data_IF_943194156007
#
_entry.id   IF_943194156007
#
_cell.length_a   1.000
_cell.length_b   1.000
_cell.length_c   1.000
_cell.angle_alpha   90.00
_cell.angle_beta   90.00
_cell.angle_gamma   90.00
#
_symmetry.space_group_name_H-M   'P 1'
#
loop_
_entity.id
_entity.type
_entity.pdbx_description
1 polymer ?
#
# COMPACT_ATOMS: atom_id res chain seq x y z
N UNK A 1 22.45 -26.08 -1.27
CA UNK A 1 21.65 -24.61 -1.30
C UNK A 1 20.82 -24.92 -0.65
N UNK A 2 20.51 -23.66 0.33
CA UNK A 2 19.85 -23.14 1.41
C UNK A 2 19.17 -21.79 1.32
N UNK A 3 18.10 -21.29 1.67
CA UNK A 3 17.63 -20.15 1.69
C UNK A 3 18.21 -19.12 3.38
N UNK A 4 18.68 -18.16 2.81
CA UNK A 4 19.68 -17.40 4.41
C UNK A 4 18.52 -16.15 4.38
N UNK A 5 18.19 -15.80 5.79
CA UNK A 5 17.46 -14.84 6.31
C UNK A 5 18.46 -14.06 6.07
N UNK A 6 17.21 -12.57 5.80
CA UNK A 6 17.81 -11.55 6.63
C UNK A 6 17.22 -10.60 6.62
N UNK A 7 17.30 -9.66 7.25
CA UNK A 7 16.24 -8.55 7.67
C UNK A 7 16.51 -7.21 6.25
N UNK A 8 15.92 -7.42 5.40
CA UNK A 8 15.92 -5.79 4.46
C UNK A 8 15.27 -4.52 4.88
N UNK A 9 14.76 -4.47 5.70
CA UNK A 9 14.18 -3.44 5.87
C UNK A 9 12.99 -3.75 7.25
N UNK A 10 13.05 -2.79 8.55
CA UNK A 10 12.77 -2.48 10.03
C UNK A 10 12.12 -1.06 10.39
N UNK A 11 11.14 -1.09 11.30
CA UNK A 11 10.26 0.08 11.36
C UNK A 11 11.38 1.61 12.27
N UNK A 12 12.57 0.84 12.79
CA UNK A 12 13.88 1.80 12.97
C UNK A 12 14.62 2.67 12.08
N UNK A 13 14.25 1.86 10.71
CA UNK A 13 15.31 2.48 9.83
C UNK A 13 14.07 3.38 8.85
N UNK A 14 13.09 3.33 8.99
CA UNK A 14 12.23 3.95 8.61
C UNK A 14 12.29 5.17 9.39
N UNK A 15 12.08 4.94 10.39
CA UNK A 15 12.01 5.80 11.15
C UNK A 15 10.14 6.56 11.43
N UNK A 16 9.62 5.67 10.87
CA UNK A 16 7.84 5.26 11.55
C UNK A 16 7.63 4.92 12.91
N UNK A 17 8.25 4.81 13.54
CA UNK A 17 7.73 3.85 14.25
C UNK A 17 6.50 4.66 15.08
N UNK A 18 5.69 4.30 15.36
CA UNK A 18 4.39 4.31 15.66
C UNK A 18 3.91 3.03 16.33
N UNK A 19 3.11 3.22 17.57
CA UNK A 19 2.40 2.20 18.25
C UNK A 19 1.63 1.21 17.98
N UNK A 20 1.07 1.36 17.31
CA UNK A 20 0.15 0.36 16.21
C UNK A 20 0.00 0.46 14.69
N UNK A 21 1.94 0.76 14.32
CA UNK A 21 1.96 0.50 12.73
C UNK A 21 2.33 -1.04 12.80
N UNK A 22 1.82 -1.80 11.48
CA UNK A 22 1.98 -3.26 11.52
C UNK A 22 2.69 -2.34 10.38
N UNK A 23 3.35 -3.66 9.75
CA UNK A 23 3.81 -3.96 8.50
C UNK A 23 3.41 -4.72 7.55
N UNK A 24 2.46 -4.74 6.79
CA UNK A 24 1.63 -5.68 6.55
C UNK A 24 2.17 -6.25 4.77
N UNK A 25 1.56 -6.04 3.86
CA UNK A 25 1.95 -6.91 2.45
C UNK A 25 2.65 -6.02 2.20
N UNK A 26 3.40 -6.71 0.75
CA UNK A 26 4.93 -6.31 0.01
C UNK A 26 4.53 -6.42 -1.08
N UNK A 27 5.32 -6.26 -1.97
CA UNK A 27 5.24 -6.41 -3.53
C UNK A 27 6.46 -5.99 -4.13
N UNK A 28 7.19 -6.65 -4.68
CA UNK A 28 8.60 -5.85 -5.65
C UNK A 28 7.99 -5.86 -7.02
N UNK A 29 8.71 -4.39 -7.57
CA UNK A 29 9.36 -3.79 -8.58
C UNK A 29 9.09 -5.24 -9.89
N UNK A 30 8.19 -5.61 -10.31
CA UNK A 30 8.14 -6.73 -11.38
C UNK A 30 8.75 -6.62 -12.55
N UNK A 31 8.74 -5.06 -12.98
CA UNK A 31 9.02 -4.71 -14.62
C UNK A 31 10.43 -3.69 -14.20
N UNK A 32 10.33 -3.20 -15.63
CA UNK A 32 11.14 -2.22 -15.88
C UNK A 32 12.64 -2.41 -16.27
N UNK A 33 13.37 -1.17 -16.13
CA UNK A 33 14.74 -1.13 -15.79
C UNK A 33 15.75 -1.91 -14.66
N UNK A 34 14.88 -1.77 -13.59
CA UNK A 34 15.50 -2.01 -12.00
C UNK A 34 14.58 -3.35 -11.53
N UNK A 35 13.86 -3.98 -12.22
CA UNK A 35 12.96 -5.07 -11.83
C UNK A 35 13.21 -5.73 -10.44
N UNK A 36 12.89 -6.31 -9.56
CA UNK A 36 13.56 -6.67 -9.00
C UNK A 36 14.48 -5.96 -7.66
N UNK A 37 14.48 -4.70 -7.78
CA UNK A 37 15.40 -4.05 -6.39
C UNK A 37 14.52 -3.10 -5.47
N UNK A 38 13.00 -3.14 -5.81
CA UNK A 38 12.24 -2.14 -4.83
C UNK A 38 11.34 -2.71 -4.46
N UNK A 39 11.34 -2.98 -3.08
CA UNK A 39 10.05 -3.53 -2.23
C UNK A 39 9.32 -2.99 -1.68
N UNK A 40 7.78 -2.11 -2.07
CA UNK A 40 7.15 -1.65 -1.32
C UNK A 40 6.31 -2.32 -0.90
N UNK A 41 5.87 -1.71 0.51
CA UNK A 41 5.03 -2.16 1.51
C UNK A 41 4.42 -1.06 1.74
N UNK A 42 3.30 -1.63 2.69
CA UNK A 42 2.18 -1.06 2.98
C UNK A 42 2.29 -0.73 4.94
N UNK A 43 1.48 0.04 5.39
CA UNK A 43 1.64 -0.14 6.95
C UNK A 43 0.26 -0.01 7.28
N UNK A 44 0.05 -0.91 8.10
CA UNK A 44 -1.65 -0.80 8.66
C UNK A 44 -1.50 -0.19 9.68
N UNK A 45 -2.03 1.19 10.08
CA UNK A 45 -1.95 2.45 10.91
C UNK A 45 -3.49 2.16 11.34
N UNK A 46 -3.75 1.49 12.42
CA UNK A 46 -5.02 1.35 12.77
C UNK A 46 -5.44 2.24 13.88
N UNK A 47 -6.35 3.19 13.65
CA UNK A 47 -6.62 4.29 14.79
C UNK A 47 -6.61 5.40 15.12
N UNK A 48 -7.37 6.05 15.36
CA UNK A 48 -6.93 7.84 16.08
C UNK A 48 -5.51 7.68 16.58
N UNK A 49 -5.79 6.85 17.08
CA UNK A 49 -4.31 7.16 18.38
C UNK A 49 -3.52 7.31 17.93
N UNK A 50 -3.02 6.66 16.49
CA UNK A 50 -1.91 6.04 15.92
C UNK A 50 -1.46 7.30 15.74
N UNK A 51 -0.22 7.82 16.18
CA UNK A 51 0.74 9.20 15.49
C UNK A 51 1.89 8.70 14.95
N UNK A 52 2.09 9.68 13.60
CA UNK A 52 3.52 9.19 13.39
C UNK A 52 4.67 9.83 13.56
N UNK A 53 5.81 9.44 13.33
CA UNK A 53 7.15 10.42 13.98
C UNK A 53 6.68 11.43 13.76
N UNK A 54 6.25 12.36 12.20
CA UNK A 54 6.12 13.77 11.93
C UNK A 54 4.84 14.25 12.66
N UNK A 55 4.11 13.24 13.56
CA UNK A 55 3.19 14.00 13.73
C UNK A 55 1.73 13.67 13.27
N UNK A 56 2.03 13.18 12.11
CA UNK A 56 0.57 12.74 11.50
C UNK A 56 -0.21 11.31 12.27
N UNK A 57 -1.18 11.06 11.48
CA UNK A 57 -2.02 10.11 12.13
C UNK A 57 -2.00 8.95 10.74
N UNK A 58 -2.11 7.89 10.83
CA UNK A 58 -2.81 7.19 9.46
C UNK A 58 -1.70 6.34 8.57
N UNK A 59 -2.03 5.67 7.63
CA UNK A 59 -0.75 4.98 6.81
C UNK A 59 -0.25 5.47 5.84
N UNK A 60 0.43 4.43 5.55
CA UNK A 60 1.68 5.04 4.72
C UNK A 60 2.54 3.81 3.68
N UNK A 61 2.64 4.15 2.45
CA UNK A 61 4.01 2.98 1.96
C UNK A 61 5.12 3.42 2.06
N UNK A 62 6.05 2.07 2.68
CA UNK A 62 7.43 2.60 2.19
C UNK A 62 8.18 1.53 1.01
N UNK A 63 9.02 1.74 1.19
CA UNK A 63 10.00 1.37 -0.19
C UNK A 63 11.79 0.75 0.55
N UNK A 64 11.74 -0.06 0.47
CA UNK A 64 13.18 -0.67 0.58
C UNK A 64 14.29 -0.86 -0.97
N UNK A 65 15.54 -0.88 -1.10
CA UNK A 65 16.06 -0.64 -1.95
C UNK A 65 16.85 -1.63 -1.53
N UNK A 66 16.41 -2.89 -2.56
CA UNK A 66 17.33 -4.51 -2.02
C UNK A 66 18.82 -3.89 -2.63
N UNK A 67 19.29 -3.42 -3.56
CA UNK A 67 20.96 -3.16 -3.27
C UNK A 67 21.19 -2.32 -2.72
N UNK A 68 20.97 -1.35 -2.12
CA UNK A 68 21.80 -0.59 -0.87
C UNK A 68 21.20 -0.60 0.23
N UNK A 69 20.18 -1.19 0.70
CA UNK A 69 19.62 -1.65 1.82
C UNK A 69 18.58 -0.58 2.42
N UNK A 70 18.38 1.20 1.45
CA UNK A 70 18.07 2.04 1.80
C UNK A 70 16.72 2.14 1.99
N UNK A 71 16.38 2.30 2.65
CA UNK A 71 14.59 2.52 3.26
C UNK A 71 13.80 3.64 3.63
N UNK A 72 13.18 3.84 2.94
CA UNK A 72 12.70 5.43 3.49
C UNK A 72 10.60 4.90 3.29
N UNK A 73 9.65 6.13 3.70
CA UNK A 73 8.41 6.47 3.15
C UNK A 73 8.66 6.78 2.11
N UNK A 74 7.27 6.67 1.09
CA UNK A 74 7.16 7.06 -0.28
C UNK A 74 5.78 8.08 -0.31
N UNK A 75 4.85 7.86 0.83
CA UNK A 75 4.06 8.67 1.00
C UNK A 75 3.24 7.57 2.28
N UNK A 76 2.82 8.96 2.90
CA UNK A 76 1.69 8.96 3.87
C UNK A 76 0.84 10.04 4.37
N UNK A 77 -0.58 9.45 4.58
CA UNK A 77 -1.62 10.35 4.74
C UNK A 77 -2.59 10.44 6.04
N UNK A 78 -3.20 11.29 6.57
CA UNK A 78 -3.44 11.06 7.99
C UNK A 78 -4.68 10.61 7.48
N UNK A 79 -5.51 10.47 6.49
CA UNK A 79 -6.68 9.97 6.73
C UNK A 79 -6.69 8.51 6.01
N UNK A 80 -5.70 7.94 5.49
CA UNK A 80 -5.63 6.95 5.78
C UNK A 80 -5.33 5.41 6.69
N UNK A 81 -7.00 4.79 6.58
CA UNK A 81 -6.69 3.94 7.63
C UNK A 81 -6.44 2.18 6.93
N UNK A 82 -5.61 1.55 7.48
CA UNK A 82 -5.09 0.00 8.11
C UNK A 82 -4.85 -0.26 6.62
N UNK A 83 -4.34 0.23 5.49
CA UNK A 83 -3.36 -0.06 4.39
C UNK A 83 -2.92 -1.44 4.40
N UNK A 84 -3.23 -1.93 3.26
CA UNK A 84 -3.20 -3.65 3.52
C UNK A 84 -2.55 -3.82 2.17
N UNK A 85 -3.38 -4.40 1.09
CA UNK A 85 -3.27 -4.97 0.29
C UNK A 85 -2.22 -4.11 -0.91
N UNK A 86 -1.28 -4.54 -1.37
CA UNK A 86 -0.54 -3.91 -2.52
C UNK A 86 0.12 -4.64 -3.35
N UNK A 87 -0.37 -4.16 -4.67
CA UNK A 87 0.71 -4.64 -5.89
C UNK A 87 1.48 -4.10 -6.80
N UNK A 88 2.32 -4.23 -7.00
CA UNK A 88 3.27 -4.08 -8.87
C UNK A 88 2.14 -3.80 -10.01
N UNK A 89 1.66 -3.21 -10.78
CA UNK A 89 1.26 -3.19 -12.03
C UNK A 89 1.75 -3.25 -13.14
N UNK A 90 1.60 -4.18 -13.92
CA UNK A 90 2.36 -4.41 -15.99
C UNK A 90 2.71 -2.84 -16.03
N UNK A 91 2.03 -1.60 -15.61
CA UNK A 91 1.86 -0.50 -16.60
C UNK A 91 3.12 0.30 -15.28
N UNK A 92 3.53 -0.14 -14.48
CA UNK A 92 4.98 0.22 -13.36
C UNK A 92 4.42 1.38 -12.71
N UNK A 93 2.86 0.91 -11.82
CA UNK A 93 2.70 2.20 -10.73
C UNK A 93 2.20 1.02 -9.87
N UNK A 94 2.11 1.54 -8.79
CA UNK A 94 1.52 0.44 -7.00
C UNK A 94 0.10 0.93 -6.87
N UNK A 95 -0.93 -0.20 -6.80
CA UNK A 95 -1.65 -0.26 -6.33
C UNK A 95 -1.87 -0.31 -4.89
N UNK A 96 -2.64 0.28 -4.46
CA UNK A 96 -2.38 -0.11 -2.91
C UNK A 96 -4.14 0.01 -2.41
N UNK A 97 -4.32 -0.59 -1.29
CA UNK A 97 -5.44 -0.30 -0.50
C UNK A 97 -6.16 -0.29 0.80
N UNK A 98 -6.65 0.80 1.39
CA UNK A 98 -7.33 0.43 2.60
C UNK A 98 -8.34 -0.84 2.90
N UNK A 99 -7.92 -1.53 4.18
CA UNK A 99 -8.43 -2.41 4.78
C UNK A 99 -9.62 -1.63 5.95
N UNK A 100 -10.74 -1.17 5.63
CA UNK A 100 -11.65 0.02 6.29
C UNK A 100 -13.44 -0.86 6.38
N UNK A 101 -13.36 -1.38 7.21
CA UNK A 101 -14.77 -2.01 7.80
C UNK A 101 -15.71 -0.95 7.72
N UNK A 102 -17.06 -1.66 8.05
CA UNK A 102 -18.20 -0.80 7.60
C UNK A 102 -18.89 0.28 8.56
N UNK A 103 -17.76 0.37 9.46
CA UNK A 103 -17.90 1.65 10.66
C UNK A 103 -16.88 2.68 9.70
N UNK A 104 -16.40 2.89 8.50
CA UNK A 104 -15.54 3.81 7.58
C UNK A 104 -16.08 5.52 7.69
N UNK A 105 -15.83 6.23 7.47
CA UNK A 105 -16.26 7.57 7.32
C UNK A 105 -16.02 7.98 6.00
N UNK A 106 -16.85 8.95 4.93
CA UNK A 106 -16.41 9.63 4.20
C UNK A 106 -15.10 9.79 3.72
N UNK A 107 -14.51 9.01 2.18
CA UNK A 107 -13.07 9.47 1.48
C UNK A 107 -13.00 10.32 1.40
N UNK A 108 -11.82 11.53 1.41
CA UNK A 108 -11.82 12.83 1.22
C UNK A 108 -11.60 13.20 -0.71
N UNK A 109 -11.00 12.08 -0.80
CA UNK A 109 -10.80 11.81 -1.97
C UNK A 109 -12.35 11.78 -3.21
N UNK A 110 -12.52 10.86 -2.65
CA UNK A 110 -14.11 10.39 -3.44
C UNK A 110 -15.45 10.70 -2.09
N UNK A 111 -15.73 11.60 -1.99
CA UNK A 111 -16.51 11.95 -0.89
C UNK A 111 -17.86 11.28 -0.88
N UNK A 112 -18.12 10.81 -1.84
CA UNK A 112 -19.58 9.54 -2.33
C UNK A 112 -19.74 8.07 -2.06
N UNK A 113 -18.29 7.85 -1.39
CA UNK A 113 -17.62 6.92 -1.09
C UNK A 113 -17.34 6.29 0.51
N UNK A 114 -17.19 5.83 0.71
CA UNK A 114 -16.74 5.37 2.74
C UNK A 114 -15.04 5.00 2.12
N UNK A 115 -14.47 5.34 3.41
CA UNK A 115 -12.78 4.85 3.09
C UNK A 115 -13.05 3.15 2.82
N UNK A 116 -11.95 2.69 2.71
CA UNK A 116 -11.64 1.26 2.00
C UNK A 116 -11.51 1.49 0.35
N UNK A 117 -10.97 2.44 -0.23
CA UNK A 117 -10.73 2.29 -1.31
C UNK A 117 -9.30 2.22 -1.93
N UNK A 118 -9.19 1.73 -3.08
CA UNK A 118 -7.96 1.57 -3.96
C UNK A 118 -7.27 2.54 -3.90
N UNK A 119 -5.64 3.13 -4.22
CA UNK A 119 -5.52 4.07 -4.82
C UNK A 119 -4.23 3.42 -5.68
N UNK A 120 -3.92 4.42 -6.38
CA UNK A 120 -2.78 4.28 -7.36
C UNK A 120 -2.01 4.97 -7.32
N UNK A 121 -0.35 4.57 -7.01
CA UNK A 121 0.90 5.83 -6.80
C UNK A 121 1.45 5.34 -7.95
N UNK A 122 1.93 6.73 -8.57
CA UNK A 122 2.64 6.73 -9.58
C UNK A 122 3.97 7.22 -8.82
N UNK A 123 5.08 6.36 -9.37
CA UNK A 123 6.10 6.61 -9.06
C UNK A 123 6.94 8.00 -9.54
N UNK A 124 8.05 8.76 -9.47
CA UNK A 124 9.16 9.60 -10.04
C UNK A 124 9.82 8.37 -11.17
N UNK A 125 10.18 9.25 -12.02
CA UNK A 125 10.86 8.33 -13.28
C UNK A 125 12.18 8.30 -12.99
N UNK A 126 12.63 9.09 -12.19
CA UNK A 126 13.98 9.06 -12.02
C UNK A 126 14.60 8.53 -10.54
N UNK A 127 13.57 9.02 -9.40
CA UNK A 127 13.40 8.34 -8.63
C UNK A 127 12.61 7.72 -8.21
N UNK A 128 12.69 5.59 -8.08
CA UNK A 128 11.45 5.19 -7.88
C UNK A 128 10.89 5.09 -6.24
N UNK A 129 11.91 5.79 -5.20
CA UNK A 129 11.94 5.42 -4.18
C UNK A 129 11.10 6.83 -3.71
N UNK A 130 10.29 7.65 -4.82
CA UNK A 130 9.75 8.88 -4.32
C UNK A 130 7.97 8.86 -5.44
N UNK A 131 7.01 9.30 -4.74
CA UNK A 131 5.74 9.60 -5.23
C UNK A 131 5.73 10.60 -5.69
N UNK A 132 5.50 10.49 -7.69
CA UNK A 132 4.99 11.37 -8.33
C UNK A 132 3.45 12.09 -8.39
N UNK A 133 2.74 11.25 -8.01
CA UNK A 133 1.33 11.64 -7.74
C UNK A 133 0.66 10.02 -6.66
N UNK A 134 -0.43 10.30 -6.16
CA UNK A 134 -1.56 9.14 -5.88
C UNK A 134 -3.04 9.68 -6.28
N UNK A 135 -3.87 8.86 -6.64
CA UNK A 135 -4.88 9.27 -7.23
C UNK A 135 -6.03 7.60 -6.58
N UNK A 136 -7.10 8.14 -5.84
CA UNK A 136 -7.91 7.02 -5.76
C UNK A 136 -8.55 6.38 -7.05
N UNK A 137 -8.57 5.13 -6.58
CA UNK A 137 -9.54 4.35 -7.98
C UNK A 137 -10.97 3.75 -7.73
N UNK A 138 -12.19 4.51 -7.29
CA UNK A 138 -13.65 4.01 -6.67
C UNK A 138 -13.94 3.26 -7.32
N UNK A 139 -13.84 2.97 -8.23
CA UNK A 139 -14.18 1.88 -9.40
C UNK A 139 -13.70 0.84 -8.98
N UNK A 140 -12.93 0.43 -8.08
CA UNK A 140 -12.22 -0.98 -7.43
C UNK A 140 -12.96 -1.42 -6.07
N UNK A 141 -13.94 -0.04 -5.98
CA UNK A 141 -15.31 -0.63 -4.89
C UNK A 141 -14.22 0.53 -3.48
N UNK A 142 -15.13 -0.04 -2.45
CA UNK A 142 -15.42 0.96 -1.30
C UNK A 142 -15.32 -0.60 -0.08
N UNK A 143 -13.90 -1.49 0.06
CA UNK A 143 -14.22 -2.52 0.62
C UNK A 143 -13.36 -2.88 2.04
N UNK A 144 -13.05 -3.65 2.82
CA UNK A 144 -12.33 -4.23 3.85
C UNK A 144 -10.93 -4.95 2.98
N UNK A 145 -9.93 -4.47 2.27
CA UNK A 145 -9.63 -4.85 0.95
C UNK A 145 -8.80 -5.49 1.90
N UNK A 146 -8.21 -6.84 1.59
CA UNK A 146 -6.89 -7.34 1.80
C UNK A 146 -6.29 -7.77 0.60
N UNK A 147 -5.93 -8.87 -0.02
CA UNK A 147 -4.91 -8.73 -1.31
C UNK A 147 -5.60 -8.03 -2.68
N UNK A 148 -4.30 -7.87 -3.14
CA UNK A 148 -4.72 -7.13 -4.53
C UNK A 148 -3.96 -8.16 -5.13
N UNK A 149 -4.05 -8.88 -6.50
CA UNK A 149 -3.79 -9.03 -7.75
C UNK A 149 -3.85 -8.64 -8.96
N UNK A 150 -2.91 -8.90 -10.18
CA UNK A 150 -3.60 -8.55 -11.22
C UNK A 150 -3.05 -9.34 -12.57
N UNK A 151 -3.65 -10.14 -12.79
CA UNK A 151 -3.76 -11.03 -14.18
C UNK A 151 -2.84 -10.75 -15.75
N UNK A 152 -2.46 -11.40 -16.65
CA UNK A 152 -1.14 -11.21 -17.35
C UNK A 152 -2.24 -10.14 -18.55
N UNK A 153 -3.97 -10.26 -18.25
CA UNK A 153 -4.63 -9.36 -19.41
C UNK A 153 -4.86 -8.01 -18.39
N UNK A 154 -4.15 -7.62 -16.95
CA UNK A 154 -4.30 -6.64 -16.86
C UNK A 154 -6.00 -6.51 -15.65
N UNK A 155 -6.93 -7.33 -15.48
CA UNK A 155 -7.56 -7.45 -15.00
C UNK A 155 -7.50 -7.55 -13.43
N UNK A 156 -7.67 -6.56 -12.42
CA UNK A 156 -7.42 -6.51 -11.01
C UNK A 156 -9.13 -7.35 -10.35
N UNK A 157 -7.99 -8.02 -9.47
CA UNK A 157 -8.47 -9.13 -8.57
C UNK A 157 -8.46 -7.89 -6.94
N UNK A 158 -9.18 -8.30 -6.39
CA UNK A 158 -9.34 -7.93 -4.85
C UNK A 158 -10.07 -8.81 -4.19
N UNK A 159 -9.70 -8.81 -2.69
CA UNK A 159 -10.40 -9.44 -1.67
C UNK A 159 -11.47 -8.36 -1.02
N UNK A 160 -12.29 -8.94 -0.17
CA UNK A 160 -12.96 -8.15 1.23
C UNK A 160 -13.59 -9.43 1.69
N UNK A 161 -12.40 -9.10 3.04
CA UNK A 161 -12.37 -9.97 3.80
C UNK A 161 -13.39 -9.75 5.12
N UNK A 162 -14.57 -8.86 4.80
CA UNK A 162 -15.82 -8.29 5.67
C UNK A 162 -16.49 -9.67 5.76
N UNK A 163 -17.08 -9.65 6.68
CA UNK A 163 -18.20 -10.82 6.89
C UNK A 163 -19.05 -10.97 5.49
N UNK A 164 -19.44 -12.18 5.67
CA UNK A 164 -19.68 -12.75 4.25
C UNK A 164 -18.94 -11.80 2.63
N UNK A 165 -17.48 -11.46 2.90
CA UNK A 165 -17.25 -10.91 1.48
C UNK A 165 -16.88 -11.71 0.28
N UNK A 166 -16.68 -11.13 -0.60
CA UNK A 166 -16.08 -12.12 -1.97
C UNK A 166 -14.93 -11.51 -2.12
N UNK A 167 -14.22 -12.25 -3.51
CA UNK A 167 -13.02 -11.93 -4.69
C UNK A 167 -14.23 -11.17 -5.83
N UNK A 168 -13.79 -9.75 -6.14
CA UNK A 168 -14.18 -9.44 -7.07
C UNK A 168 -12.93 -9.57 -8.15
N UNK A 169 -13.52 -9.66 -9.31
CA UNK A 169 -12.89 -9.00 -10.40
C UNK A 169 -13.31 -8.24 -11.72
N UNK A 170 -12.19 -7.05 -11.91
CA UNK A 170 -12.49 -6.16 -12.54
C UNK A 170 -11.80 -6.20 -13.61
N UNK A 171 -12.56 -6.01 -14.67
CA UNK A 171 -11.69 -5.79 -16.22
C UNK A 171 -11.99 -4.68 -17.37
#
# INVERSE_FOLDING_TARGET
TGYVQAIVADENRLNLYVANDWVDMNTVNETGKDAGRYLYRTHEVRGRNSARVDGGSGGAVSVGDLKTGITKEVIGRTDWEALDGIVWTPWQTVLFAEEAGTAARPDPDAPQAQAGLVYELNLDKHDPMSAESVSARPMLGALAHEGLEIDAEGNVYVIDEDRKGSIYKFV
#
